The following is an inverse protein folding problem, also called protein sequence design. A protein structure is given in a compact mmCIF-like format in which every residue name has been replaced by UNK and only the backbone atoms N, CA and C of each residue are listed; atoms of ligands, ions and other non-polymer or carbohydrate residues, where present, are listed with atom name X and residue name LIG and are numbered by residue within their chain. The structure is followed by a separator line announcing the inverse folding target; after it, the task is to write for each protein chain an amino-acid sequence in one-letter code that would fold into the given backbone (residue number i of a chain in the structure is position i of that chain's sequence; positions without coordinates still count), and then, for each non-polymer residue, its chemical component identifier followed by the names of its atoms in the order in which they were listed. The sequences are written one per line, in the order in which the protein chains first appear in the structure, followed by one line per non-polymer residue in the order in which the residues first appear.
data_IF_911935097798
#
_entry.id   IF_911935097798
#
_cell.length_a   1.000
_cell.length_b   1.000
_cell.length_c   1.000
_cell.angle_alpha   90.00
_cell.angle_beta   90.00
_cell.angle_gamma   90.00
#
_symmetry.space_group_name_H-M   'P 1'
#
loop_
_entity.id
_entity.type
_entity.pdbx_description
1 polymer ?
2 non-polymer ?
#
# COMPACT_ATOMS: atom_id res chain seq x y z
N UNK A 11 18.62 16.92 21.90
CA UNK A 11 17.41 16.11 21.82
C UNK A 11 17.63 14.69 22.36
N UNK A 12 16.55 14.07 22.83
CA UNK A 12 16.57 12.72 23.40
C UNK A 12 17.01 11.64 22.39
N UNK A 13 17.00 12.00 21.11
CA UNK A 13 17.28 11.03 20.06
C UNK A 13 18.59 11.33 19.33
N UNK A 14 19.06 10.38 18.53
CA UNK A 14 20.37 10.50 17.92
C UNK A 14 20.46 9.79 16.56
N UNK A 15 20.53 10.57 15.49
CA UNK A 15 20.49 10.04 14.13
C UNK A 15 21.71 9.19 13.81
N UNK A 16 21.48 7.93 13.40
CA UNK A 16 22.59 7.06 13.01
C UNK A 16 22.64 6.83 11.49
N UNK A 17 21.53 7.11 10.81
CA UNK A 17 21.49 6.97 9.35
C UNK A 17 20.22 7.58 8.77
N UNK A 18 20.12 7.53 7.44
CA UNK A 18 18.92 7.93 6.74
C UNK A 18 18.28 6.68 6.16
N UNK A 19 16.96 6.60 6.20
CA UNK A 19 16.26 5.47 5.61
C UNK A 19 15.94 5.78 4.15
N UNK A 20 15.51 7.01 3.92
CA UNK A 20 15.19 7.47 2.57
C UNK A 20 14.62 8.88 2.57
N UNK A 21 14.41 9.40 1.37
CA UNK A 21 13.81 10.72 1.23
C UNK A 21 12.65 10.67 0.23
N UNK A 22 11.84 11.72 0.21
CA UNK A 22 10.70 11.77 -0.69
C UNK A 22 9.78 12.94 -0.39
N UNK A 23 8.58 12.91 -0.94
CA UNK A 23 7.61 13.99 -0.75
C UNK A 23 6.81 13.84 0.54
N UNK A 25 8.43 13.43 3.51
CA UNK A 25 9.63 14.23 3.73
C UNK A 25 10.87 13.39 3.90
N UNK A 26 11.56 13.58 5.03
CA UNK A 26 12.83 12.92 5.29
C UNK A 26 12.75 12.03 6.55
N UNK A 27 13.21 10.79 6.41
CA UNK A 27 13.15 9.81 7.51
C UNK A 27 14.51 9.26 7.91
N UNK A 28 14.76 9.23 9.21
CA UNK A 28 16.05 8.79 9.74
C UNK A 28 15.93 7.61 10.72
N UNK A 29 17.00 6.86 10.85
CA UNK A 29 17.12 5.82 11.87
C UNK A 29 17.87 6.45 13.05
N UNK A 30 17.36 6.25 14.26
CA UNK A 30 17.99 6.85 15.42
C UNK A 30 18.01 5.94 16.65
N UNK A 31 18.66 6.41 17.71
CA UNK A 31 18.62 5.74 19.00
C UNK A 31 17.67 6.49 19.93
N UNK A 32 16.83 5.75 20.64
CA UNK A 32 16.00 6.33 21.70
C UNK A 32 16.75 6.20 23.03
N UNK A 33 17.48 7.25 23.38
CA UNK A 33 18.39 7.22 24.52
C UNK A 33 17.71 6.98 25.86
N UNK A 34 16.49 7.49 26.01
CA UNK A 34 15.78 7.38 27.27
C UNK A 34 15.14 6.00 27.43
N UNK A 35 14.96 5.30 26.31
CA UNK A 35 14.31 4.00 26.35
C UNK A 35 15.18 2.84 25.92
N UNK A 36 16.44 2.85 26.35
CA UNK A 36 17.31 1.70 26.21
C UNK A 36 18.08 1.63 24.90
N UNK A 37 18.15 2.74 24.18
CA UNK A 37 18.86 2.78 22.92
C UNK A 37 18.24 1.90 21.86
N UNK A 38 16.93 1.75 21.90
CA UNK A 38 16.21 1.03 20.86
C UNK A 38 16.23 1.88 19.59
N UNK A 39 15.99 1.23 18.45
CA UNK A 39 15.90 1.95 17.19
C UNK A 39 14.52 2.55 17.03
N UNK A 40 14.46 3.84 16.77
CA UNK A 40 13.20 4.49 16.41
C UNK A 40 13.31 5.09 15.01
N UNK A 41 12.19 5.60 14.50
CA UNK A 41 12.18 6.27 13.21
C UNK A 41 11.72 7.72 13.36
N UNK A 42 12.56 8.65 12.94
CA UNK A 42 12.27 10.08 13.06
C UNK A 42 11.94 10.72 11.72
N UNK A 43 10.86 11.48 11.69
CA UNK A 43 10.50 12.23 10.51
C UNK A 43 10.27 13.67 10.93
N UNK A 44 10.90 14.62 10.24
CA UNK A 44 10.64 16.03 10.51
C UNK A 44 10.03 16.78 9.32
N UNK A 45 8.76 17.12 9.46
CA UNK A 45 8.05 17.94 8.49
C UNK A 45 8.18 19.42 8.81
N UNK A 55 -1.58 26.79 10.21
CA UNK A 55 -1.81 25.57 9.44
C UNK A 55 -2.59 24.52 10.22
N UNK A 56 -3.91 24.51 10.07
CA UNK A 56 -4.78 23.57 10.81
C UNK A 56 -4.81 22.15 10.24
N UNK A 57 -4.75 22.03 8.92
CA UNK A 57 -4.81 20.74 8.24
C UNK A 57 -3.72 19.81 8.71
N UNK A 58 -2.57 20.38 9.06
CA UNK A 58 -1.47 19.61 9.60
C UNK A 58 -1.79 19.17 11.02
N UNK A 59 -2.24 20.12 11.85
CA UNK A 59 -2.66 19.82 13.22
C UNK A 59 -3.70 18.71 13.18
N UNK A 60 -4.63 18.85 12.23
CA UNK A 60 -5.70 17.90 12.01
C UNK A 60 -5.15 16.51 11.73
N UNK A 61 -4.31 16.40 10.71
CA UNK A 61 -3.76 15.09 10.34
C UNK A 61 -3.02 14.40 11.48
N UNK A 62 -2.35 15.20 12.31
CA UNK A 62 -1.60 14.69 13.45
C UNK A 62 -2.52 14.28 14.58
N UNK A 63 -3.61 15.03 14.75
CA UNK A 63 -4.63 14.70 15.73
C UNK A 63 -5.21 13.32 15.42
N UNK A 64 -5.38 13.05 14.13
CA UNK A 64 -5.90 11.76 13.71
C UNK A 64 -4.89 10.67 14.03
N UNK A 65 -3.64 10.90 13.62
CA UNK A 65 -2.54 9.99 13.93
C UNK A 65 -2.46 9.64 15.42
N UNK A 66 -2.33 10.67 16.27
CA UNK A 66 -2.36 10.47 17.71
C UNK A 66 -3.58 9.66 18.13
N UNK A 67 -4.72 9.96 17.52
CA UNK A 67 -5.95 9.23 17.82
C UNK A 67 -5.85 7.76 17.39
N UNK A 68 -5.33 7.53 16.19
CA UNK A 68 -5.25 6.18 15.65
C UNK A 68 -4.30 5.33 16.47
N UNK A 69 -3.34 6.00 17.10
CA UNK A 69 -2.36 5.32 17.92
C UNK A 69 -3.02 4.61 19.08
N UNK A 70 -3.93 5.33 19.75
CA UNK A 70 -4.64 4.83 20.92
C UNK A 70 -5.13 3.39 20.76
N UNK A 71 -5.66 3.07 19.58
CA UNK A 71 -6.15 1.72 19.30
C UNK A 71 -5.02 0.68 19.26
N UNK A 72 -3.78 1.15 19.12
CA UNK A 72 -2.61 0.29 18.92
C UNK A 72 -2.85 -0.96 18.09
N UNK A 73 -3.19 -0.77 16.82
CA UNK A 73 -3.42 -1.89 15.92
C UNK A 73 -2.08 -2.56 15.60
N UNK A 74 -2.04 -3.90 15.66
CA UNK A 74 -0.79 -4.64 15.46
C UNK A 74 -0.24 -4.50 14.04
N UNK A 75 -1.09 -4.11 13.09
CA UNK A 75 -0.68 -4.06 11.70
C UNK A 75 -0.39 -2.66 11.17
N UNK A 76 -0.17 -1.71 12.08
CA UNK A 76 0.29 -0.39 11.68
C UNK A 76 1.44 0.08 12.58
N UNK A 77 2.35 0.84 12.01
CA UNK A 77 3.52 1.33 12.72
C UNK A 77 3.13 2.13 13.97
N UNK A 78 3.77 1.81 15.10
CA UNK A 78 3.49 2.51 16.37
C UNK A 78 3.99 3.95 16.34
N UNK A 79 3.21 4.87 16.88
CA UNK A 79 3.67 6.25 17.08
C UNK A 79 4.10 6.44 18.54
N UNK A 80 5.36 6.79 18.77
CA UNK A 80 5.87 6.95 20.13
C UNK A 80 5.75 8.37 20.66
N UNK A 81 5.90 9.36 19.78
CA UNK A 81 5.90 10.74 20.23
C UNK A 81 5.78 11.75 19.09
N UNK A 82 5.38 12.96 19.46
CA UNK A 82 5.31 14.09 18.55
C UNK A 82 6.07 15.24 19.19
N UNK A 83 7.25 15.54 18.66
CA UNK A 83 8.08 16.59 19.24
C UNK A 83 7.65 17.95 18.73
N UNK A 84 7.60 18.92 19.64
CA UNK A 84 7.09 20.24 19.32
C UNK A 84 8.14 21.09 18.61
N UNK A 93 10.73 21.70 11.72
CA UNK A 93 9.49 22.28 12.23
C UNK A 93 8.78 21.32 13.19
N UNK A 94 8.54 20.10 12.72
CA UNK A 94 7.80 19.11 13.50
C UNK A 94 8.35 17.69 13.35
N UNK A 95 8.72 17.08 14.47
CA UNK A 95 9.30 15.74 14.46
C UNK A 95 8.35 14.67 15.01
N UNK A 96 8.19 13.60 14.24
CA UNK A 96 7.34 12.50 14.66
C UNK A 96 8.19 11.27 14.88
N UNK A 97 8.05 10.66 16.05
CA UNK A 97 8.83 9.48 16.40
C UNK A 97 7.98 8.23 16.30
N UNK A 98 8.38 7.34 15.41
CA UNK A 98 7.68 6.08 15.23
C UNK A 98 8.61 4.98 15.68
N UNK A 99 8.13 3.75 15.64
CA UNK A 99 9.01 2.63 15.89
C UNK A 99 9.88 2.42 14.66
N UNK A 100 10.86 1.53 14.76
CA UNK A 100 11.69 1.20 13.63
C UNK A 100 11.47 -0.26 13.31
N UNK A 101 11.43 -0.60 12.03
CA UNK A 101 11.32 -1.99 11.58
C UNK A 101 12.53 -2.31 10.71
N UNK A 102 13.08 -3.51 10.84
CA UNK A 102 14.37 -3.83 10.19
C UNK A 102 14.34 -3.71 8.66
N UNK A 103 13.18 -3.93 8.04
CA UNK A 103 13.10 -3.95 6.59
C UNK A 103 11.70 -3.72 6.03
N UNK A 104 11.63 -3.39 4.75
CA UNK A 104 10.35 -3.20 4.08
C UNK A 104 9.96 -4.44 3.30
N UNK A 105 8.85 -4.39 2.58
CA UNK A 105 8.43 -5.56 1.80
C UNK A 105 9.36 -5.78 0.63
N UNK A 106 9.91 -4.68 0.11
CA UNK A 106 10.75 -4.74 -1.07
C UNK A 106 12.04 -5.52 -0.81
N UNK A 107 12.73 -5.22 0.28
CA UNK A 107 13.96 -5.94 0.56
C UNK A 107 13.66 -7.39 0.94
N UNK A 108 12.50 -7.61 1.55
CA UNK A 108 12.07 -8.96 1.86
C UNK A 108 11.90 -9.81 0.59
N UNK A 109 11.50 -9.18 -0.50
CA UNK A 109 11.32 -9.88 -1.76
C UNK A 109 12.65 -10.07 -2.50
N UNK A 110 13.53 -9.09 -2.39
CA UNK A 110 14.86 -9.17 -2.97
C UNK A 110 15.62 -10.33 -2.36
N UNK A 111 15.59 -10.39 -1.03
CA UNK A 111 16.37 -11.35 -0.26
C UNK A 111 15.68 -12.70 -0.05
N UNK A 112 14.52 -12.89 -0.66
CA UNK A 112 13.76 -14.12 -0.45
C UNK A 112 14.38 -15.27 -1.24
N UNK A 113 14.63 -16.41 -0.56
CA UNK A 113 15.14 -17.63 -1.19
C UNK A 113 14.23 -18.15 -2.31
N UNK A 114 14.83 -18.78 -3.30
CA UNK A 114 14.09 -19.31 -4.45
C UNK A 114 13.25 -20.53 -4.04
N UNK A 115 12.19 -20.84 -4.82
CA UNK A 115 11.72 -20.10 -6.00
C UNK A 115 10.62 -19.12 -5.68
N UNK A 116 10.69 -18.43 -4.55
CA UNK A 116 9.70 -17.41 -4.23
C UNK A 116 9.29 -17.28 -2.78
N UNK A 117 7.99 -17.00 -2.58
CA UNK A 117 7.45 -16.92 -1.22
C UNK A 117 6.47 -18.06 -1.04
N UNK A 118 6.55 -18.75 0.11
CA UNK A 118 5.62 -19.83 0.45
C UNK A 118 4.17 -19.37 0.31
N UNK A 119 3.41 -20.09 -0.50
CA UNK A 119 2.00 -19.77 -0.71
C UNK A 119 1.33 -19.36 0.59
N UNK A 120 1.57 -20.15 1.63
CA UNK A 120 1.01 -19.87 2.94
C UNK A 120 1.52 -18.55 3.53
N UNK A 121 2.75 -18.17 3.16
CA UNK A 121 3.32 -16.94 3.71
C UNK A 121 2.68 -15.72 3.03
N UNK A 122 2.35 -15.90 1.77
CA UNK A 122 1.61 -14.88 1.04
C UNK A 122 0.21 -14.72 1.63
N UNK A 123 -0.53 -15.82 1.70
CA UNK A 123 -1.87 -15.82 2.28
C UNK A 123 -1.92 -15.11 3.63
N UNK A 124 -0.86 -15.28 4.42
CA UNK A 124 -0.83 -14.69 5.75
C UNK A 124 -0.53 -13.20 5.69
N UNK A 125 0.46 -12.84 4.90
CA UNK A 125 0.91 -11.45 4.84
C UNK A 125 -0.14 -10.55 4.26
N UNK A 126 -0.95 -11.10 3.36
CA UNK A 126 -2.02 -10.37 2.72
C UNK A 126 -3.10 -10.06 3.71
N UNK A 127 -3.35 -11.03 4.58
CA UNK A 127 -4.35 -10.89 5.61
C UNK A 127 -3.96 -9.75 6.54
N UNK A 128 -2.73 -9.77 7.02
CA UNK A 128 -2.24 -8.73 7.92
C UNK A 128 -2.28 -7.38 7.22
N UNK A 129 -2.11 -7.43 5.90
CA UNK A 129 -2.12 -6.24 5.08
C UNK A 129 -3.54 -5.70 4.98
N UNK A 130 -4.50 -6.59 4.74
CA UNK A 130 -5.90 -6.21 4.68
C UNK A 130 -6.45 -5.74 6.02
N UNK A 131 -5.92 -6.29 7.11
CA UNK A 131 -6.34 -5.92 8.46
C UNK A 131 -6.11 -4.44 8.76
N UNK A 132 -4.90 -3.98 8.53
CA UNK A 132 -4.55 -2.59 8.77
C UNK A 132 -5.24 -1.68 7.78
N UNK A 133 -5.60 -2.22 6.62
CA UNK A 133 -6.27 -1.41 5.63
C UNK A 133 -7.71 -1.18 6.05
N UNK A 134 -8.37 -2.23 6.49
CA UNK A 134 -9.73 -2.09 7.00
C UNK A 134 -9.73 -1.21 8.24
N UNK A 135 -8.76 -1.42 9.12
CA UNK A 135 -8.60 -0.56 10.28
C UNK A 135 -8.51 0.90 9.88
N UNK A 136 -7.81 1.18 8.79
CA UNK A 136 -7.60 2.56 8.35
C UNK A 136 -8.83 3.09 7.64
N UNK A 137 -9.51 2.22 6.90
CA UNK A 137 -10.72 2.61 6.20
C UNK A 137 -11.85 2.86 7.19
N UNK A 138 -11.94 1.99 8.18
CA UNK A 138 -12.97 2.05 9.20
C UNK A 138 -12.90 3.37 9.94
N UNK A 139 -11.74 4.00 9.94
CA UNK A 139 -11.56 5.31 10.55
C UNK A 139 -11.47 6.42 9.50
N UNK A 140 -11.82 6.05 8.26
CA UNK A 140 -11.82 6.99 7.14
C UNK A 140 -10.48 7.67 6.89
N UNK A 141 -9.42 6.88 6.97
CA UNK A 141 -8.13 7.31 6.48
C UNK A 141 -7.90 6.58 5.17
N UNK A 142 -7.40 7.29 4.18
CA UNK A 142 -7.00 6.66 2.93
C UNK A 142 -5.50 6.78 2.79
N UNK A 143 -4.80 5.65 2.65
CA UNK A 143 -3.35 5.67 2.52
C UNK A 143 -2.91 6.53 1.34
N UNK A 144 -3.46 6.23 0.15
CA UNK A 144 -3.27 6.99 -1.09
C UNK A 144 -1.98 6.71 -1.86
N UNK A 145 -1.00 6.13 -1.18
CA UNK A 145 0.22 5.70 -1.86
C UNK A 145 0.76 4.42 -1.23
N UNK A 146 0.00 3.35 -1.35
CA UNK A 146 0.41 2.06 -0.80
C UNK A 146 1.26 1.30 -1.79
N UNK A 147 2.53 1.12 -1.45
CA UNK A 147 3.50 0.45 -2.29
C UNK A 147 4.37 -0.38 -1.35
N UNK A 148 5.08 -1.40 -1.86
CA UNK A 148 5.89 -2.26 -1.00
C UNK A 148 7.00 -1.51 -0.27
N UNK A 149 7.32 -0.31 -0.73
CA UNK A 149 8.38 0.49 -0.14
C UNK A 149 7.97 1.13 1.20
N UNK A 150 6.69 1.07 1.53
CA UNK A 150 6.23 1.52 2.86
C UNK A 150 5.41 0.46 3.58
N UNK A 151 5.50 -0.77 3.09
CA UNK A 151 4.97 -1.89 3.82
C UNK A 151 6.11 -2.57 4.57
N UNK A 152 6.13 -2.41 5.89
CA UNK A 152 7.25 -2.86 6.69
C UNK A 152 7.05 -4.26 7.26
N UNK A 153 8.10 -5.08 7.19
CA UNK A 153 8.06 -6.44 7.74
C UNK A 153 9.03 -6.60 8.92
N UNK A 154 8.47 -6.98 10.07
CA UNK A 154 9.24 -7.08 11.31
C UNK A 154 9.89 -8.44 11.47
N UNK A 155 10.89 -8.51 12.35
CA UNK A 155 11.60 -9.73 12.77
C UNK A 155 10.79 -11.02 12.70
N UNK A 156 9.52 -10.93 13.10
CA UNK A 156 8.63 -12.10 13.16
C UNK A 156 7.80 -12.33 11.89
N UNK A 157 7.86 -11.40 10.95
CA UNK A 157 7.04 -11.51 9.75
C UNK A 157 5.69 -10.84 9.94
N UNK A 158 5.66 -9.85 10.81
CA UNK A 158 4.47 -9.03 11.02
C UNK A 158 4.48 -7.83 10.07
N UNK A 159 3.42 -7.71 9.27
CA UNK A 159 3.24 -6.59 8.38
C UNK A 159 2.81 -5.34 9.15
N UNK A 160 3.45 -4.22 8.85
CA UNK A 160 3.10 -2.95 9.47
C UNK A 160 3.10 -1.83 8.45
N UNK A 161 1.95 -1.17 8.29
CA UNK A 161 1.81 -0.08 7.34
C UNK A 161 2.44 1.21 7.83
N UNK A 162 3.27 1.81 6.97
CA UNK A 162 3.90 3.09 7.27
C UNK A 162 3.50 4.15 6.24
N UNK A 163 3.88 5.41 6.52
CA UNK A 163 3.77 6.49 5.54
C UNK A 163 2.35 6.85 5.12
N UNK A 164 1.50 7.21 6.08
CA UNK A 164 0.13 7.55 5.76
C UNK A 164 -0.39 8.71 6.59
N UNK A 165 -1.47 9.33 6.15
CA UNK A 165 -2.15 10.36 6.91
C UNK A 165 -1.42 11.68 7.04
N UNK A 166 -0.44 11.91 6.18
CA UNK A 166 0.24 13.21 6.12
C UNK A 166 0.38 13.72 4.69
N UNK A 167 0.46 15.04 4.53
CA UNK A 167 0.63 15.68 3.24
C UNK A 167 1.96 15.31 2.58
N UNK A 181 7.36 9.36 -8.50
CA UNK A 181 8.35 8.31 -8.72
C UNK A 181 7.69 7.01 -9.21
N UNK A 182 6.69 6.53 -8.48
CA UNK A 182 6.06 5.25 -8.83
C UNK A 182 4.53 5.31 -8.93
N UNK A 183 4.07 5.13 -10.16
CA UNK A 183 2.67 5.09 -10.47
C UNK A 183 2.28 3.64 -10.67
N UNK A 184 3.21 2.73 -10.40
CA UNK A 184 3.00 1.32 -10.72
C UNK A 184 1.93 0.70 -9.85
N UNK A 185 1.56 1.41 -8.79
CA UNK A 185 0.57 0.93 -7.85
C UNK A 185 -0.63 1.85 -7.77
N UNK A 186 -0.65 2.87 -8.62
CA UNK A 186 -1.77 3.81 -8.67
C UNK A 186 -2.99 3.16 -9.31
N UNK A 187 -4.16 3.50 -8.77
CA UNK A 187 -5.42 3.01 -9.29
C UNK A 187 -5.86 3.82 -10.50
N UNK A 188 -6.57 3.17 -11.44
CA UNK A 188 -7.10 3.79 -12.67
C UNK A 188 -7.75 5.18 -12.47
N UNK A 189 -8.58 5.31 -11.45
CA UNK A 189 -9.29 6.55 -11.19
C UNK A 189 -8.36 7.67 -10.74
N UNK A 190 -7.33 7.33 -9.99
CA UNK A 190 -6.30 8.30 -9.59
C UNK A 190 -5.54 8.74 -10.84
N UNK A 191 -5.26 7.78 -11.72
CA UNK A 191 -4.56 8.07 -12.96
C UNK A 191 -5.37 9.00 -13.83
N UNK A 192 -6.67 8.72 -13.93
CA UNK A 192 -7.61 9.57 -14.67
C UNK A 192 -7.94 10.83 -13.88
N UNK A 193 -7.59 10.83 -12.60
CA UNK A 193 -7.89 11.94 -11.69
C UNK A 193 -9.38 12.20 -11.58
N UNK A 194 -10.10 11.24 -11.01
CA UNK A 194 -11.56 11.29 -10.97
C UNK A 194 -12.13 10.96 -9.58
N UNK A 195 -11.69 9.87 -8.98
CA UNK A 195 -12.12 9.47 -7.64
C UNK A 195 -10.90 9.33 -6.74
N UNK A 196 -11.03 9.72 -5.48
CA UNK A 196 -9.88 9.63 -4.58
C UNK A 196 -10.18 8.91 -3.27
N UNK A 197 -11.28 8.14 -3.27
CA UNK A 197 -11.75 7.48 -2.06
C UNK A 197 -10.93 6.24 -1.70
N UNK A 198 -11.46 5.43 -0.79
CA UNK A 198 -10.78 4.23 -0.31
C UNK A 198 -10.58 3.08 -1.31
N UNK A 199 -11.40 2.98 -2.38
CA UNK A 199 -11.13 1.88 -3.30
C UNK A 199 -9.74 1.93 -3.90
N UNK A 200 -9.12 3.10 -3.83
CA UNK A 200 -7.78 3.34 -4.34
C UNK A 200 -6.79 2.33 -3.78
N UNK A 201 -6.88 2.08 -2.48
CA UNK A 201 -5.89 1.27 -1.77
C UNK A 201 -6.06 -0.23 -1.97
N UNK A 202 -7.19 -0.63 -2.54
CA UNK A 202 -7.35 -2.05 -2.83
C UNK A 202 -6.85 -2.38 -4.22
N UNK A 203 -6.84 -1.38 -5.08
CA UNK A 203 -6.16 -1.55 -6.35
C UNK A 203 -4.69 -1.85 -6.06
N UNK A 204 -4.11 -1.08 -5.15
CA UNK A 204 -2.71 -1.27 -4.74
C UNK A 204 -2.51 -2.63 -4.11
N UNK A 205 -3.48 -3.07 -3.34
CA UNK A 205 -3.36 -4.38 -2.70
C UNK A 205 -3.25 -5.49 -3.73
N UNK A 206 -4.08 -5.45 -4.75
CA UNK A 206 -4.00 -6.44 -5.81
C UNK A 206 -2.66 -6.42 -6.53
N UNK A 207 -2.10 -5.23 -6.66
CA UNK A 207 -0.83 -5.03 -7.37
C UNK A 207 0.30 -5.63 -6.57
N UNK A 208 0.15 -5.58 -5.25
CA UNK A 208 1.16 -6.11 -4.33
C UNK A 208 1.04 -7.62 -4.18
N UNK A 209 -0.20 -8.07 -3.96
CA UNK A 209 -0.61 -9.47 -4.04
C UNK A 209 0.06 -10.19 -5.19
N UNK A 210 -0.12 -9.66 -6.40
CA UNK A 210 0.49 -10.19 -7.61
C UNK A 210 2.00 -10.25 -7.47
N UNK A 211 2.60 -9.12 -7.11
CA UNK A 211 4.05 -9.02 -7.02
C UNK A 211 4.62 -9.99 -6.02
N UNK A 212 3.81 -10.42 -5.06
CA UNK A 212 4.27 -11.40 -4.09
C UNK A 212 4.51 -12.75 -4.77
N UNK A 213 3.85 -12.94 -5.90
CA UNK A 213 4.12 -14.09 -6.74
C UNK A 213 5.24 -13.78 -7.74
N UNK A 214 5.09 -12.68 -8.47
CA UNK A 214 6.02 -12.30 -9.53
C UNK A 214 7.39 -11.90 -9.03
N UNK A 215 7.44 -11.33 -7.84
CA UNK A 215 8.65 -10.69 -7.31
C UNK A 215 9.11 -9.52 -8.18
N UNK A 216 8.37 -9.24 -9.24
CA UNK A 216 8.56 -8.06 -10.07
C UNK A 216 7.23 -7.32 -10.19
N UNK A 217 7.28 -5.98 -10.18
CA UNK A 217 6.09 -5.13 -10.34
C UNK A 217 5.24 -5.58 -11.53
N UNK A 218 3.93 -5.49 -11.36
CA UNK A 218 3.00 -6.02 -12.35
C UNK A 218 2.82 -5.08 -13.55
N UNK A 219 2.55 -3.81 -13.28
CA UNK A 219 2.45 -2.82 -14.33
C UNK A 219 3.55 -1.80 -14.13
N UNK A 220 4.58 -1.85 -14.95
CA UNK A 220 5.58 -0.79 -14.91
C UNK A 220 5.35 0.15 -16.07
N UNK A 221 4.83 1.32 -15.77
CA UNK A 221 4.55 2.31 -16.79
C UNK A 221 5.50 3.48 -16.65
N UNK A 222 5.78 4.15 -17.76
CA UNK A 222 6.73 5.26 -17.77
C UNK A 222 6.08 6.60 -17.43
N UNK A 223 4.74 6.63 -17.48
CA UNK A 223 3.97 7.83 -17.16
C UNK A 223 2.49 7.48 -17.02
N UNK A 224 1.67 8.45 -16.63
CA UNK A 224 0.26 8.17 -16.30
C UNK A 224 -0.55 7.54 -17.45
N UNK A 225 -0.35 8.03 -18.66
CA UNK A 225 -1.02 7.47 -19.83
C UNK A 225 -0.45 6.09 -20.14
N UNK A 226 0.88 5.98 -20.18
CA UNK A 226 1.51 4.68 -20.36
C UNK A 226 0.98 3.70 -19.32
N UNK A 227 1.05 4.10 -18.05
CA UNK A 227 0.58 3.29 -16.94
C UNK A 227 -0.82 2.75 -17.19
N UNK A 228 -1.73 3.64 -17.55
CA UNK A 228 -3.13 3.28 -17.78
C UNK A 228 -3.24 2.26 -18.90
N UNK A 229 -2.41 2.41 -19.92
CA UNK A 229 -2.32 1.44 -20.99
C UNK A 229 -1.96 0.05 -20.48
N UNK A 230 -0.83 -0.03 -19.77
CA UNK A 230 -0.35 -1.30 -19.20
C UNK A 230 -1.43 -2.06 -18.42
N UNK A 231 -2.28 -1.32 -17.72
CA UNK A 231 -3.35 -1.94 -16.95
C UNK A 231 -4.40 -2.54 -17.86
N UNK A 232 -4.86 -1.76 -18.82
CA UNK A 232 -5.97 -2.17 -19.67
C UNK A 232 -5.58 -3.28 -20.65
N UNK A 233 -4.28 -3.39 -20.95
CA UNK A 233 -3.78 -4.49 -21.77
C UNK A 233 -4.07 -5.85 -21.11
N UNK A 234 -4.34 -5.82 -19.81
CA UNK A 234 -4.41 -7.04 -19.02
C UNK A 234 -5.81 -7.35 -18.54
N UNK A 235 -6.50 -6.33 -18.03
CA UNK A 235 -7.85 -6.54 -17.49
C UNK A 235 -8.94 -6.34 -18.56
N UNK A 236 -8.59 -5.61 -19.62
CA UNK A 236 -9.50 -5.41 -20.73
C UNK A 236 -10.21 -4.08 -20.65
N UNK A 237 -10.60 -3.55 -21.81
CA UNK A 237 -11.40 -2.34 -21.87
C UNK A 237 -12.64 -2.51 -21.02
N UNK A 238 -12.89 -1.56 -20.11
CA UNK A 238 -14.09 -1.62 -19.28
C UNK A 238 -15.34 -1.24 -20.06
N UNK A 239 -16.51 -1.60 -19.55
CA UNK A 239 -17.77 -1.16 -20.11
C UNK A 239 -17.81 0.36 -20.24
N UNK A 240 -18.66 0.87 -21.12
CA UNK A 240 -18.65 2.30 -21.41
C UNK A 240 -19.13 3.15 -20.22
N UNK A 241 -19.98 2.58 -19.38
CA UNK A 241 -20.48 3.27 -18.19
C UNK A 241 -19.51 3.12 -17.01
N UNK A 242 -18.49 2.29 -17.18
CA UNK A 242 -17.46 2.14 -16.16
C UNK A 242 -16.37 3.21 -16.26
N UNK A 243 -16.36 3.93 -17.39
CA UNK A 243 -15.47 5.08 -17.54
C UNK A 243 -16.10 6.27 -16.84
N UNK A 244 -15.38 6.88 -15.90
CA UNK A 244 -15.88 8.08 -15.24
C UNK A 244 -16.09 9.20 -16.25
N UNK A 245 -17.07 10.07 -16.00
CA UNK A 245 -17.33 11.17 -16.92
C UNK A 245 -16.48 12.37 -16.56
N UNK A 246 -16.36 13.30 -17.51
CA UNK A 246 -15.56 14.50 -17.34
C UNK A 246 -14.14 14.21 -16.86
N UNK A 247 -13.44 13.42 -17.67
CA UNK A 247 -12.02 13.18 -17.48
C UNK A 247 -11.38 13.42 -18.84
N UNK A 248 -10.24 14.12 -18.84
CA UNK A 248 -9.54 14.44 -20.07
C UNK A 248 -9.28 13.23 -20.96
N UNK A 249 -9.12 12.06 -20.34
CA UNK A 249 -8.84 10.82 -21.06
C UNK A 249 -10.09 9.98 -21.29
N UNK A 250 -10.55 9.94 -22.55
CA UNK A 250 -11.75 9.18 -22.93
C UNK A 250 -11.41 7.72 -23.20
N UNK A 251 -12.40 6.85 -23.02
CA UNK A 251 -12.24 5.40 -23.25
C UNK A 251 -11.74 5.09 -24.65
N UNK A 252 -12.07 5.93 -25.61
CA UNK A 252 -11.76 5.68 -27.01
C UNK A 252 -10.27 5.85 -27.32
N UNK A 253 -9.50 6.32 -26.34
CA UNK A 253 -8.06 6.53 -26.53
C UNK A 253 -7.23 5.32 -26.14
N UNK A 254 -7.87 4.15 -26.07
CA UNK A 254 -7.17 2.91 -25.78
C UNK A 254 -7.79 1.75 -26.57
N UNK A 255 -7.10 0.61 -26.67
CA UNK A 255 -7.59 -0.54 -27.44
C UNK A 255 -7.30 -1.88 -26.76
N UNK A 258 -8.60 -5.47 -25.26
CA UNK A 258 -9.10 -6.82 -24.97
C UNK A 258 -8.38 -7.48 -23.77
N UNK A 259 -9.15 -8.28 -23.03
CA UNK A 259 -8.72 -8.84 -21.76
C UNK A 259 -7.81 -10.05 -21.90
N UNK A 260 -6.78 -10.12 -21.06
CA UNK A 260 -5.89 -11.27 -21.03
C UNK A 260 -6.20 -12.12 -19.80
N UNK A 261 -5.90 -13.42 -19.86
CA UNK A 261 -6.05 -14.28 -18.68
C UNK A 261 -4.93 -14.04 -17.67
N UNK A 262 -5.26 -14.15 -16.39
CA UNK A 262 -4.35 -13.73 -15.32
C UNK A 262 -3.25 -14.72 -15.02
N UNK A 263 -3.51 -16.01 -15.25
CA UNK A 263 -2.56 -17.06 -14.88
C UNK A 263 -1.24 -16.92 -15.63
N UNK A 264 -1.28 -16.21 -16.75
CA UNK A 264 -0.07 -15.93 -17.50
C UNK A 264 0.87 -15.07 -16.70
N UNK A 265 0.43 -13.86 -16.38
CA UNK A 265 1.29 -12.89 -15.72
C UNK A 265 1.55 -13.27 -14.26
N UNK A 266 0.66 -14.08 -13.70
CA UNK A 266 0.81 -14.57 -12.34
C UNK A 266 0.60 -16.08 -12.28
N UNK A 267 1.70 -16.82 -12.17
CA UNK A 267 1.63 -18.28 -12.06
C UNK A 267 1.75 -18.73 -10.61
N UNK A 268 1.09 -19.85 -10.31
CA UNK A 268 0.88 -20.42 -8.96
C UNK A 268 -0.43 -19.95 -8.33
N UNK A 269 -0.99 -18.87 -8.83
CA UNK A 269 -2.20 -18.33 -8.23
C UNK A 269 -3.37 -19.31 -8.35
N UNK A 270 -3.98 -19.63 -7.21
CA UNK A 270 -5.11 -20.54 -7.17
C UNK A 270 -6.34 -19.89 -7.76
N UNK A 271 -7.44 -20.64 -7.74
CA UNK A 271 -8.72 -20.10 -8.17
C UNK A 271 -9.15 -19.04 -7.15
N UNK A 272 -9.00 -19.36 -5.87
CA UNK A 272 -9.39 -18.43 -4.81
C UNK A 272 -8.50 -17.20 -4.78
N UNK A 273 -7.24 -17.37 -5.17
CA UNK A 273 -6.35 -16.23 -5.30
C UNK A 273 -6.78 -15.40 -6.48
N UNK A 274 -7.02 -16.08 -7.60
CA UNK A 274 -7.43 -15.45 -8.85
C UNK A 274 -8.68 -14.59 -8.66
N UNK A 275 -9.77 -15.22 -8.23
CA UNK A 275 -11.05 -14.57 -7.99
C UNK A 275 -10.91 -13.29 -7.15
N UNK A 276 -10.28 -13.45 -5.99
CA UNK A 276 -10.02 -12.32 -5.10
C UNK A 276 -9.19 -11.26 -5.79
N UNK A 277 -8.12 -11.67 -6.46
CA UNK A 277 -7.24 -10.72 -7.14
C UNK A 277 -8.01 -9.95 -8.22
N UNK A 278 -9.01 -10.59 -8.80
CA UNK A 278 -9.78 -9.95 -9.86
C UNK A 278 -10.70 -8.88 -9.29
N UNK A 279 -11.18 -9.11 -8.08
CA UNK A 279 -12.08 -8.14 -7.45
C UNK A 279 -11.33 -7.02 -6.76
N UNK A 280 -10.00 -7.08 -6.74
CA UNK A 280 -9.19 -5.97 -6.23
C UNK A 280 -8.79 -5.09 -7.39
N UNK A 281 -8.75 -5.68 -8.58
CA UNK A 281 -8.37 -4.92 -9.77
C UNK A 281 -9.56 -4.75 -10.72
N UNK A 282 -10.74 -4.53 -10.16
CA UNK A 282 -11.90 -4.16 -10.95
C UNK A 282 -11.76 -2.68 -11.32
N UNK A 283 -11.91 -2.37 -12.60
CA UNK A 283 -11.72 -1.00 -13.08
C UNK A 283 -12.59 0.01 -12.35
N UNK A 284 -13.82 -0.40 -12.05
CA UNK A 284 -14.79 0.46 -11.39
C UNK A 284 -14.66 0.40 -9.87
N UNK A 285 -14.29 1.54 -9.25
CA UNK A 285 -14.12 1.68 -7.80
C UNK A 285 -15.35 1.26 -7.00
N UNK A 286 -16.52 1.35 -7.61
CA UNK A 286 -17.76 0.97 -6.93
C UNK A 286 -17.95 -0.55 -6.93
N UNK A 287 -17.42 -1.20 -7.96
CA UNK A 287 -17.53 -2.66 -8.08
C UNK A 287 -16.35 -3.36 -7.42
N UNK A 288 -15.27 -2.62 -7.20
CA UNK A 288 -14.09 -3.12 -6.52
C UNK A 288 -14.45 -3.58 -5.12
N UNK A 289 -13.72 -4.56 -4.62
CA UNK A 289 -14.01 -5.09 -3.29
C UNK A 289 -13.52 -4.09 -2.23
N UNK A 290 -13.81 -4.38 -0.97
CA UNK A 290 -13.32 -3.60 0.15
C UNK A 290 -12.52 -4.51 1.08
N UNK A 291 -11.66 -3.91 1.90
CA UNK A 291 -10.83 -4.67 2.84
C UNK A 291 -11.71 -5.53 3.73
N UNK A 292 -12.70 -4.91 4.35
CA UNK A 292 -13.64 -5.64 5.20
C UNK A 292 -14.24 -6.83 4.45
N UNK A 293 -14.61 -6.60 3.20
CA UNK A 293 -15.20 -7.64 2.37
C UNK A 293 -14.15 -8.65 1.92
N UNK A 294 -12.90 -8.19 1.82
CA UNK A 294 -11.79 -9.07 1.44
C UNK A 294 -11.45 -10.02 2.57
N UNK A 295 -11.46 -9.50 3.81
CA UNK A 295 -11.12 -10.30 4.98
C UNK A 295 -11.98 -11.57 5.08
N UNK A 296 -13.15 -11.54 4.45
CA UNK A 296 -14.08 -12.67 4.49
C UNK A 296 -14.08 -13.51 3.20
N UNK A 297 -13.06 -13.34 2.37
CA UNK A 297 -12.99 -14.11 1.13
C UNK A 297 -12.74 -15.56 1.49
N UNK A 298 -13.26 -16.48 0.66
CA UNK A 298 -12.99 -17.91 0.85
C UNK A 298 -11.48 -18.24 0.87
N UNK A 299 -10.70 -17.45 0.13
CA UNK A 299 -9.25 -17.61 0.06
C UNK A 299 -8.56 -17.63 1.43
N UNK A 300 -9.14 -16.94 2.41
CA UNK A 300 -8.62 -16.96 3.77
C UNK A 300 -9.35 -17.96 4.66
N UNK A 301 -9.53 -19.18 4.18
CA UNK A 301 -10.06 -20.26 5.00
C UNK A 301 -9.00 -21.35 5.17
X LIG B 1 19.85 -0.58 2.42
X LIG B 1 18.94 1.54 3.07
X LIG B 1 17.80 -0.57 3.72
X LIG B 1 11.09 2.03 10.68
X LIG B 1 11.88 1.53 6.27
X LIG B 1 11.38 1.94 8.32
X LIG B 1 12.89 0.91 7.05
X LIG B 1 10.71 2.42 9.59
X LIG B 1 9.57 3.38 9.51
X LIG B 1 8.65 3.47 10.58
X LIG B 1 7.59 4.38 10.46
X LIG B 1 8.26 5.11 8.37
X LIG B 1 9.35 4.23 8.41
X LIG B 1 8.00 6.02 7.22
X LIG B 1 7.59 7.34 7.52
X LIG B 1 7.47 7.95 5.33
X LIG B 1 7.89 6.68 4.88
X LIG B 1 8.01 6.40 3.51
X LIG B 1 8.43 5.12 3.09
X LIG B 1 8.71 4.11 4.02
X LIG B 1 8.57 4.40 5.39
X LIG B 1 8.16 5.69 5.85
X LIG B 1 19.07 0.12 3.43
X LIG B 1 17.47 -0.52 5.23
X LIG B 1 16.14 -1.24 5.54
X LIG B 1 15.08 -0.61 4.74
X LIG B 1 15.32 -0.80 3.32
X LIG B 1 16.62 -0.10 2.87
X LIG B 1 14.04 0.10 5.26
X LIG B 1 13.10 0.68 4.37
X LIG B 1 12.00 1.40 4.88
X LIG B 1 10.94 2.16 7.07
X LIG B 1 12.53 1.20 8.36
X LIG B 1 13.96 0.21 6.61
X LIG B 1 7.40 5.18 9.39
X LIG B 1 7.32 8.28 6.61
#
# INVERSE_FOLDING_TARGET
MEKDGLCRADQQYECVAEIGEGAYGKVFKARDLKNGGRFVALKRVRVQTGEEGMPLSTIREVAVLRHLETFEHPNVVRLFDVCTVSRTDRETKLTLVFEHVDQDLTTYLDKVPEPGVPTETIKDMMFQLLRGLDFLHSHRVVHRDLKPQNILVTSSGQIKLADFGLARIYSFQMALTSVVVTLWYRAPEVLLQSSYATPVDLWSVGCIFAEMFRRKPLFRGSSDVDQLGKILDVIGLPGEEDWPRDVALPRQAFHSKSAQPIEKFVTDIDELGKDLLLKCLTFNPAKRISAYSALSHPYFQHHHHHH
0RS C1 C2 C3 O1 C11 C12 C13 C14 C15 C16 C17 C18 C19 C20 C21 C22 C23 C24 C25 C26 C27 C28 N1 C4 C5 N2 C6 C7 C8 C9 C10 N3 N4 N5 N6 N7
#
